data_IF_749489241725
#
_entry.id   IF_749489241725
#
_cell.length_a   1.000
_cell.length_b   1.000
_cell.length_c   1.000
_cell.angle_alpha   90.00
_cell.angle_beta   90.00
_cell.angle_gamma   90.00
#
_symmetry.space_group_name_H-M   'P 1'
#
loop_
_entity.id
_entity.type
_entity.pdbx_description
1 polymer ?
#
# COMPACT_ATOMS: atom_id res chain seq x y z
N UNK A 1 -9.87 -3.02 37.44
CA UNK A 1 -11.62 -3.96 36.87
C UNK A 1 -10.76 -4.90 36.60
N UNK A 2 -11.15 -6.55 36.34
CA UNK A 2 -10.61 -7.63 36.18
C UNK A 2 -10.82 -7.30 34.12
N UNK A 3 -9.22 -8.04 33.35
CA UNK A 3 -9.43 -8.08 32.22
C UNK A 3 -10.47 -8.82 31.85
N UNK A 4 -11.66 -8.64 30.53
CA UNK A 4 -12.39 -9.20 30.01
C UNK A 4 -12.39 -10.33 28.38
N UNK A 5 -11.19 -11.13 28.64
CA UNK A 5 -10.32 -11.98 27.60
C UNK A 5 -11.08 -13.11 28.04
N UNK A 6 -11.73 -13.70 28.74
CA UNK A 6 -12.01 -15.02 28.71
C UNK A 6 -12.97 -15.87 28.07
N UNK A 7 -12.96 -15.72 27.14
CA UNK A 7 -13.51 -16.38 25.70
C UNK A 7 -13.24 -16.36 24.25
N UNK A 8 -12.06 -15.08 24.21
CA UNK A 8 -11.99 -15.41 22.81
C UNK A 8 -10.56 -16.86 22.41
N UNK A 9 -11.71 -17.37 21.08
CA UNK A 9 -11.13 -18.68 21.06
C UNK A 9 -10.53 -18.10 18.82
N UNK A 10 -9.66 -18.03 18.93
CA UNK A 10 -9.18 -18.41 17.47
C UNK A 10 -8.21 -19.62 17.11
N UNK A 11 -9.39 -20.06 15.97
CA UNK A 11 -9.62 -21.44 15.42
C UNK A 11 -7.81 -21.01 14.13
N UNK A 12 -7.07 -22.00 14.39
CA UNK A 12 -5.97 -22.35 13.11
C UNK A 12 -7.13 -22.38 12.01
N UNK A 13 -5.93 -22.31 10.66
CA UNK A 13 -6.26 -22.78 9.65
C UNK A 13 -5.96 -24.44 9.57
N UNK A 14 -6.90 -24.59 8.01
CA UNK A 14 -6.72 -26.51 7.94
C UNK A 14 -5.37 -26.81 7.35
N UNK A 15 -4.81 -27.20 8.49
CA UNK A 15 -3.26 -27.78 7.40
C UNK A 15 -3.19 -28.94 6.41
N UNK A 16 -2.22 -28.59 4.94
CA UNK A 16 -2.69 -29.90 4.51
C UNK A 16 -1.84 -31.26 5.00
N UNK A 17 -1.78 -32.37 4.55
CA UNK A 17 -1.28 -33.38 5.08
C UNK A 17 0.22 -33.45 5.47
N UNK A 18 1.46 -32.78 4.80
CA UNK A 18 2.51 -32.41 4.63
C UNK A 18 2.87 -31.49 6.04
N UNK A 19 1.95 -30.50 6.45
CA UNK A 19 2.50 -30.06 7.18
C UNK A 19 1.79 -30.44 8.48
N UNK A 20 0.61 -30.95 8.54
CA UNK A 20 -0.32 -31.58 9.81
C UNK A 20 0.33 -33.19 10.34
N UNK A 21 1.40 -33.41 9.62
CA UNK A 21 2.43 -34.46 10.15
C UNK A 21 3.50 -34.47 10.72
N UNK A 22 3.60 -33.04 11.16
CA UNK A 22 4.85 -31.91 11.28
C UNK A 22 4.25 -31.04 12.72
N UNK A 23 3.25 -30.75 12.35
CA UNK A 23 2.69 -29.61 13.31
C UNK A 23 1.03 -29.50 13.75
N UNK A 24 0.89 -29.53 14.82
CA UNK A 24 -0.39 -29.72 15.13
C UNK A 24 -0.60 -28.30 15.89
N UNK A 25 -0.94 -27.30 15.18
CA UNK A 25 -1.37 -25.83 15.50
C UNK A 25 -3.24 -26.60 16.11
N UNK A 26 -3.18 -25.61 17.36
CA UNK A 26 -4.21 -26.20 18.45
C UNK A 26 -5.27 -24.62 18.37
N UNK A 27 -6.20 -24.37 18.88
CA UNK A 27 -6.88 -23.43 19.08
C UNK A 27 -6.09 -22.53 20.15
N UNK A 28 -5.88 -21.25 19.83
CA UNK A 28 -5.70 -20.18 20.37
C UNK A 28 -6.91 -20.00 21.97
N UNK A 29 -6.62 -19.65 23.27
CA UNK A 29 -7.38 -19.65 24.12
C UNK A 29 -7.07 -18.76 25.03
N UNK A 30 -7.45 -16.88 24.71
CA UNK A 30 -7.37 -16.00 25.84
C UNK A 30 -5.52 -15.51 25.27
N UNK A 31 -4.56 -15.16 26.37
CA UNK A 31 -3.43 -15.20 25.76
C UNK A 31 -2.43 -15.97 25.26
N UNK A 32 -2.33 -15.38 23.55
CA UNK A 32 -1.36 -16.98 23.24
C UNK A 32 0.35 -16.88 23.73
N UNK A 33 0.59 -18.03 24.30
CA UNK A 33 1.60 -18.40 24.46
C UNK A 33 2.83 -18.32 23.80
N UNK A 34 3.82 -18.50 24.12
CA UNK A 34 5.36 -17.88 23.21
C UNK A 34 5.57 -19.38 22.63
N UNK A 35 4.96 -20.85 22.74
CA UNK A 35 5.24 -21.48 22.11
C UNK A 35 4.13 -21.85 20.54
N UNK A 36 3.11 -21.42 21.35
CA UNK A 36 2.26 -21.25 20.24
C UNK A 36 2.29 -20.55 18.71
N UNK A 37 2.60 -19.31 19.40
CA UNK A 37 3.41 -18.36 18.29
C UNK A 37 4.56 -19.08 17.97
N UNK A 38 5.22 -19.51 18.74
CA UNK A 38 6.41 -19.87 17.58
C UNK A 38 5.91 -21.22 16.66
N UNK A 39 5.32 -22.28 17.12
CA UNK A 39 4.75 -23.03 16.49
C UNK A 39 3.67 -22.50 15.10
N UNK A 40 3.13 -21.44 15.22
CA UNK A 40 2.23 -20.39 14.09
C UNK A 40 3.60 -20.04 13.00
N UNK A 41 4.75 -19.64 13.57
CA UNK A 41 5.94 -19.06 13.08
C UNK A 41 6.64 -20.36 11.91
N UNK A 42 6.48 -21.74 12.96
CA UNK A 42 7.17 -22.77 12.14
C UNK A 42 6.19 -23.12 10.86
N UNK A 43 5.17 -23.41 11.30
CA UNK A 43 4.27 -23.84 10.31
C UNK A 43 4.47 -22.71 8.88
N UNK A 44 4.37 -21.56 9.35
CA UNK A 44 4.71 -20.27 8.07
C UNK A 44 5.51 -20.77 7.36
N UNK A 45 7.03 -20.74 8.03
CA UNK A 45 8.28 -21.08 7.46
C UNK A 45 8.33 -22.39 6.52
N UNK A 46 7.54 -23.29 7.05
CA UNK A 46 7.39 -24.37 6.16
C UNK A 46 6.00 -24.65 5.01
N UNK A 47 5.11 -23.62 5.17
CA UNK A 47 4.67 -23.59 4.05
C UNK A 47 5.24 -22.57 3.28
N UNK A 48 6.04 -21.51 3.36
CA UNK A 48 6.56 -20.84 2.40
C UNK A 48 7.65 -21.72 2.05
N UNK A 49 8.48 -22.54 2.34
CA UNK A 49 9.36 -23.66 1.52
C UNK A 49 8.41 -24.52 0.64
N UNK A 50 7.17 -24.68 0.59
CA UNK A 50 6.49 -25.34 0.16
C UNK A 50 5.63 -24.28 -1.15
N UNK A 51 6.36 -23.15 -1.42
CA UNK A 51 5.64 -22.49 -2.47
C UNK A 51 6.51 -22.94 -3.80
N UNK A 52 7.65 -22.90 -3.48
CA UNK A 52 8.47 -22.84 -4.62
C UNK A 52 8.59 -24.39 -5.33
N UNK A 53 7.77 -25.63 -4.37
CA UNK A 53 7.34 -26.93 -4.93
C UNK A 53 6.29 -26.64 -6.31
N UNK A 54 6.35 -26.97 -7.31
CA UNK A 54 4.86 -27.24 -7.93
C UNK A 54 4.00 -28.26 -7.77
N UNK A 55 2.57 -27.75 -7.57
CA UNK A 55 1.48 -28.28 -6.85
C UNK A 55 1.55 -28.55 -5.43
N UNK A 56 2.47 -28.50 -4.57
CA UNK A 56 2.36 -28.61 -3.59
C UNK A 56 2.10 -27.81 -2.74
N UNK A 57 2.52 -25.99 -2.86
CA UNK A 57 2.28 -24.90 -2.12
C UNK A 57 0.99 -23.97 -2.67
N UNK A 58 0.17 -23.75 -1.11
CA UNK A 58 -1.08 -23.03 -1.35
C UNK A 58 -0.61 -21.83 -0.97
N UNK A 59 -0.50 -21.08 -1.82
CA UNK A 59 -0.68 -19.18 -1.43
C UNK A 59 -1.70 -18.79 -0.53
N UNK A 60 -3.00 -19.81 -0.44
CA UNK A 60 -4.03 -19.08 0.50
C UNK A 60 -4.09 -19.65 1.52
N UNK A 61 -3.34 -21.22 2.17
CA UNK A 61 -2.93 -21.03 3.12
C UNK A 61 -2.32 -20.40 3.76
N UNK A 62 -0.92 -19.69 2.67
CA UNK A 62 0.04 -18.89 3.17
C UNK A 62 -0.68 -17.87 4.30
N UNK A 63 -1.47 -16.90 2.89
CA UNK A 63 -2.38 -15.71 3.64
C UNK A 63 -2.97 -16.26 4.95
N UNK A 64 -3.88 -17.42 5.21
CA UNK A 64 -4.41 -17.79 6.12
C UNK A 64 -3.89 -17.89 7.44
N UNK A 65 -2.47 -18.44 7.07
CA UNK A 65 -1.26 -18.71 7.74
C UNK A 65 -1.01 -17.44 8.81
N UNK A 66 -0.63 -16.18 8.17
CA UNK A 66 -0.34 -14.72 8.41
C UNK A 66 -1.57 -14.21 8.76
N UNK A 67 -2.59 -14.59 8.53
CA UNK A 67 -3.61 -13.52 9.60
C UNK A 67 -4.52 -14.60 10.62
N UNK A 68 -3.90 -15.77 10.82
CA UNK A 68 -3.76 -16.18 12.19
C UNK A 68 -2.55 -15.39 12.80
N UNK A 69 -1.16 -15.26 12.54
CA UNK A 69 -0.40 -14.63 12.93
C UNK A 69 -0.44 -13.67 13.61
N UNK A 70 -1.23 -12.87 13.32
CA UNK A 70 -1.98 -11.17 13.38
C UNK A 70 -2.65 -11.16 14.38
N UNK A 71 -3.63 -11.88 14.31
CA UNK A 71 -4.80 -12.51 15.27
C UNK A 71 -4.07 -12.34 16.53
N UNK A 72 -3.03 -13.52 16.67
CA UNK A 72 -1.96 -13.95 17.50
C UNK A 72 -1.55 -12.79 18.54
N UNK A 73 -0.86 -12.50 17.53
CA UNK A 73 0.24 -10.94 17.79
C UNK A 73 -0.25 -9.51 18.16
N UNK A 74 -1.72 -9.01 17.87
CA UNK A 74 -2.42 -8.30 18.42
C UNK A 74 -3.13 -8.48 19.71
N UNK A 75 -3.76 -10.14 20.50
CA UNK A 75 -3.60 -10.26 21.08
C UNK A 75 -2.73 -10.20 22.27
N UNK A 76 -1.24 -10.15 21.81
CA UNK A 76 -0.80 -10.37 22.98
C UNK A 76 -0.33 -8.11 22.94
N UNK A 77 0.00 -8.01 21.90
CA UNK A 77 -0.13 -6.81 22.08
C UNK A 77 -1.33 -5.81 22.78
N UNK A 78 -2.40 -6.46 22.62
CA UNK A 78 -3.51 -5.72 23.42
C UNK A 78 -3.29 -6.02 24.74
N UNK A 79 -2.75 -7.22 25.48
CA UNK A 79 -2.73 -7.77 26.46
C UNK A 79 -1.74 -7.12 26.96
N UNK A 80 -0.10 -6.58 26.81
CA UNK A 80 0.71 -5.57 26.97
C UNK A 80 0.68 -4.25 27.05
N UNK A 81 -0.37 -3.77 26.13
CA UNK A 81 -0.34 -2.12 25.88
C UNK A 81 -1.91 -1.69 26.31
N UNK A 82 -2.64 -2.30 26.14
CA UNK A 82 -4.24 -1.52 26.27
C UNK A 82 -4.35 -1.23 27.38
N UNK A 83 -3.56 -1.85 29.08
CA UNK A 83 -3.45 -1.22 30.05
C UNK A 83 -2.62 0.49 30.37
N UNK A 84 -1.91 0.72 29.41
CA UNK A 84 -1.47 2.37 29.64
C UNK A 84 -2.28 3.00 29.93
N UNK A 85 -2.69 4.15 30.58
CA UNK A 85 -2.79 4.99 30.77
C UNK A 85 -3.47 6.41 30.06
N UNK A 86 -1.94 6.25 29.42
CA UNK A 86 -0.91 7.33 28.84
C UNK A 86 0.09 6.12 27.63
N UNK A 87 -0.15 7.03 26.52
CA UNK A 87 0.37 6.09 25.38
C UNK A 87 2.00 6.40 25.07
N UNK A 88 2.06 8.09 25.21
CA UNK A 88 3.38 8.52 25.56
C UNK A 88 4.38 8.01 26.26
N UNK A 89 3.98 7.55 27.16
CA UNK A 89 4.73 6.37 28.27
C UNK A 89 5.12 4.96 27.80
N UNK A 90 4.50 4.23 27.01
CA UNK A 90 4.90 3.23 26.55
C UNK A 90 5.86 2.89 26.02
N UNK A 91 6.42 1.99 26.48
CA UNK A 91 7.95 1.43 26.41
C UNK A 91 7.88 0.14 25.61
N UNK A 92 8.51 0.09 24.39
CA UNK A 92 8.68 -1.10 23.63
C UNK A 92 10.21 -1.52 23.77
N UNK A 93 10.43 -2.89 25.11
CA UNK A 93 11.75 -3.15 25.28
C UNK A 93 12.18 -4.34 23.67
N UNK A 94 13.14 -4.18 23.53
CA UNK A 94 13.66 -5.14 22.31
C UNK A 94 14.01 -6.58 22.72
N UNK A 95 14.46 -7.84 22.56
CA UNK A 95 14.62 -9.10 22.88
C UNK A 95 16.00 -8.73 22.74
N UNK A 96 16.45 -9.72 23.74
CA UNK A 96 17.85 -10.30 23.96
C UNK A 96 18.55 -10.56 22.34
N UNK A 97 19.30 -10.04 21.94
CA UNK A 97 20.15 -10.85 20.74
C UNK A 97 20.91 -11.15 20.71
N UNK A 98 21.33 -12.51 20.19
CA UNK A 98 22.96 -13.02 20.34
C UNK A 98 24.11 -12.52 19.04
N UNK A 99 25.13 -12.76 20.10
CA UNK A 99 26.18 -11.23 19.72
C UNK A 99 26.89 -11.63 18.02
N UNK A 100 26.72 -12.66 17.56
CA UNK A 100 26.68 -12.94 16.30
C UNK A 100 25.20 -11.83 15.32
N UNK A 101 24.80 -11.32 16.34
CA UNK A 101 23.65 -9.86 15.62
C UNK A 101 24.39 -8.75 15.95
N UNK A 102 24.71 -8.42 14.82
CA UNK A 102 25.58 -7.25 14.83
C UNK A 102 24.52 -5.59 15.45
N UNK A 103 23.55 -5.67 15.47
CA UNK A 103 22.44 -4.87 15.24
C UNK A 103 22.01 -4.14 16.82
N UNK A 104 22.51 -3.32 17.32
CA UNK A 104 21.83 -3.07 18.58
C UNK A 104 20.69 -2.60 18.51
N UNK A 105 19.51 -2.89 19.21
CA UNK A 105 18.47 -2.50 19.69
C UNK A 105 18.10 -1.93 20.91
N UNK A 106 17.63 -0.64 21.45
CA UNK A 106 17.36 -0.14 22.19
C UNK A 106 15.91 -0.02 22.21
N UNK A 107 15.91 0.03 23.54
CA UNK A 107 13.90 0.69 24.45
C UNK A 107 13.88 1.64 23.67
N UNK A 108 12.08 1.88 22.78
CA UNK A 108 11.43 2.88 22.18
C UNK A 108 10.62 3.18 23.23
N UNK A 109 10.80 4.83 23.54
CA UNK A 109 9.74 5.03 24.21
C UNK A 109 8.41 6.35 23.49
N UNK A 110 7.51 5.72 23.58
CA UNK A 110 6.57 6.99 22.91
C UNK A 110 6.06 6.86 21.54
N UNK A 111 5.77 7.15 20.80
CA UNK A 111 5.11 6.74 19.20
C UNK A 111 6.80 6.61 18.37
N UNK A 112 7.08 5.38 17.86
CA UNK A 112 7.73 5.23 17.32
C UNK A 112 8.97 5.60 16.06
N UNK A 113 9.56 6.12 15.59
CA UNK A 113 9.71 6.27 14.64
C UNK A 113 10.18 5.91 13.77
N UNK A 114 10.61 5.94 12.36
CA UNK A 114 10.66 5.22 10.89
C UNK A 114 11.96 4.64 11.01
N UNK A 115 13.00 5.34 11.20
CA UNK A 115 14.19 4.58 11.61
C UNK A 115 14.33 3.84 12.59
N UNK A 116 13.75 3.84 13.45
CA UNK A 116 13.11 3.03 14.89
C UNK A 116 12.94 1.30 14.18
N UNK A 117 11.29 1.94 13.22
CA UNK A 117 10.67 0.54 12.71
C UNK A 117 11.71 0.04 11.62
N UNK A 118 12.16 0.75 10.98
CA UNK A 118 13.68 0.29 9.69
C UNK A 118 14.57 -0.34 10.44
N UNK A 119 15.15 -0.20 11.33
CA UNK A 119 16.09 -1.01 12.00
C UNK A 119 15.90 -2.30 12.94
N UNK A 120 14.69 -2.16 13.50
CA UNK A 120 13.55 -3.41 13.68
C UNK A 120 13.67 -4.19 13.00
N UNK A 121 13.22 -3.94 11.62
CA UNK A 121 12.61 -4.55 10.43
C UNK A 121 14.32 -5.61 10.13
N UNK A 122 15.37 -4.56 9.78
CA UNK A 122 16.70 -4.93 9.60
C UNK A 122 17.27 -6.21 10.16
N UNK A 123 17.16 -6.28 11.46
CA UNK A 123 17.36 -7.04 12.63
C UNK A 123 16.55 -8.10 12.73
N UNK A 124 15.14 -8.28 12.16
CA UNK A 124 14.94 -9.27 11.75
C UNK A 124 14.77 -10.08 10.84
N UNK A 125 14.93 -9.20 9.61
CA UNK A 125 15.55 -9.81 8.36
C UNK A 125 17.03 -10.55 8.77
N UNK A 126 18.09 -9.81 9.46
CA UNK A 126 19.43 -10.54 9.72
C UNK A 126 18.91 -11.32 10.48
N UNK A 127 17.86 -11.87 11.34
CA UNK A 127 18.18 -13.01 12.28
C UNK A 127 17.47 -14.11 11.13
N UNK A 128 16.33 -13.85 10.77
CA UNK A 128 15.68 -14.95 10.15
C UNK A 128 16.68 -15.50 8.65
N UNK A 129 17.74 -14.61 8.43
CA UNK A 129 19.22 -15.14 7.41
C UNK A 129 19.62 -16.75 7.95
N UNK A 130 19.59 -16.55 9.73
CA UNK A 130 19.63 -18.10 10.23
C UNK A 130 19.06 -18.94 10.24
N UNK A 131 17.81 -18.94 9.56
CA UNK A 131 16.72 -19.93 10.33
C UNK A 131 16.76 -21.13 9.10
N UNK A 132 17.93 -21.81 8.34
CA UNK A 132 18.36 -22.48 7.93
C UNK A 132 19.65 -23.70 8.80
N UNK A 133 20.15 -22.78 9.58
CA UNK A 133 21.05 -23.27 10.17
C UNK A 133 21.29 -23.10 12.02
N UNK A 134 20.38 -24.32 12.05
CA UNK A 134 19.87 -24.36 13.58
C UNK A 134 21.39 -24.15 15.01
N UNK A 135 22.62 -24.13 14.85
CA UNK A 135 23.26 -24.32 15.74
C UNK A 135 22.68 -22.29 15.88
N UNK A 136 22.40 -21.75 14.80
CA UNK A 136 22.12 -19.88 14.78
C UNK A 136 21.42 -19.74 14.98
N UNK A 137 20.12 -20.01 14.77
CA UNK A 137 18.59 -20.13 15.00
C UNK A 137 17.73 -20.40 16.61
N UNK A 138 17.21 -19.87 17.27
CA UNK A 138 16.71 -19.93 18.21
C UNK A 138 15.12 -19.05 17.50
N UNK A 139 13.96 -20.13 17.38
CA UNK A 139 12.96 -20.11 17.43
C UNK A 139 11.64 -19.06 18.14
N UNK A 140 12.26 -18.76 19.88
CA UNK A 140 11.89 -17.68 20.46
C UNK A 140 12.46 -16.53 20.02
N UNK A 141 13.55 -16.17 19.73
CA UNK A 141 14.36 -15.03 19.41
C UNK A 141 13.86 -14.44 18.20
N UNK A 142 13.25 -15.40 17.12
CA UNK A 142 12.43 -14.85 16.21
C UNK A 142 11.40 -14.86 16.11
N UNK A 143 10.50 -15.53 16.91
CA UNK A 143 9.28 -14.97 17.53
C UNK A 143 8.99 -13.59 18.46
N UNK A 144 10.01 -13.49 19.53
CA UNK A 144 10.15 -12.37 20.03
C UNK A 144 10.43 -10.98 19.31
N UNK A 145 11.75 -11.51 18.30
CA UNK A 145 11.59 -10.33 17.12
C UNK A 145 10.75 -10.14 16.37
N UNK A 146 9.69 -10.69 15.77
CA UNK A 146 8.56 -10.49 15.21
C UNK A 146 7.14 -9.82 16.02
N UNK A 147 6.86 -10.26 17.30
CA UNK A 147 6.51 -9.62 18.33
C UNK A 147 6.54 -8.32 18.59
N UNK A 148 8.16 -7.61 18.63
CA UNK A 148 8.62 -6.83 18.97
C UNK A 148 8.34 -5.77 17.39
N UNK A 149 9.04 -6.02 16.59
CA UNK A 149 8.43 -5.84 14.92
C UNK A 149 6.62 -5.05 15.06
N UNK A 150 5.90 -6.45 15.35
CA UNK A 150 4.22 -6.16 15.27
C UNK A 150 4.16 -4.36 16.41
N UNK A 151 4.44 -4.63 17.42
CA UNK A 151 4.14 -3.73 18.78
C UNK A 151 4.58 -2.40 18.36
N UNK A 152 5.81 -2.26 17.80
CA UNK A 152 5.94 -1.01 17.47
C UNK A 152 5.38 -0.34 16.02
N UNK A 153 5.06 -1.09 15.14
CA UNK A 153 4.18 -0.79 14.33
C UNK A 153 2.76 -0.20 14.50
N UNK A 154 2.23 -1.22 15.76
CA UNK A 154 0.79 -0.97 16.15
C UNK A 154 0.85 0.42 17.10
N UNK A 155 2.40 0.64 17.49
CA UNK A 155 2.37 1.97 18.63
C UNK A 155 2.14 3.01 17.56
N UNK A 156 3.31 2.90 16.50
CA UNK A 156 3.38 3.90 15.33
C UNK A 156 1.77 4.27 14.56
N UNK A 157 1.15 3.71 14.53
CA UNK A 157 -0.44 3.39 13.62
C UNK A 157 -1.28 3.95 14.76
N UNK A 158 -1.45 4.05 16.18
CA UNK A 158 -2.07 4.82 16.79
C UNK A 158 -1.76 5.49 18.18
N UNK A 159 -1.21 6.27 17.89
CA UNK A 159 -0.02 7.21 18.86
C UNK A 159 -1.38 7.97 19.46
N UNK A 160 -2.46 8.23 19.58
CA UNK A 160 -3.84 7.96 20.87
C UNK A 160 -4.52 7.11 20.53
N UNK A 161 -5.52 6.53 21.97
CA UNK A 161 -5.91 5.93 22.31
C UNK A 161 -7.41 5.46 21.63
N UNK A 162 -7.37 5.51 20.37
CA UNK A 162 -8.92 5.53 19.61
C UNK A 162 -9.27 4.30 19.81
N UNK A 163 -9.39 3.25 20.46
CA UNK A 163 -10.28 1.89 20.31
C UNK A 163 -11.63 1.95 20.82
N UNK A 164 -12.39 2.73 19.93
CA UNK A 164 -14.01 2.68 20.33
C UNK A 164 -14.11 1.20 20.25
N UNK A 165 -16.10 1.05 20.80
CA UNK A 165 -16.32 -0.40 21.07
C UNK A 165 -16.26 -1.48 19.65
N UNK A 166 -16.07 -0.44 18.77
CA UNK A 166 -17.11 -0.88 17.14
C UNK A 166 -16.00 -2.56 16.56
N UNK A 167 -15.27 -2.93 16.76
CA UNK A 167 -13.97 -3.69 16.37
C UNK A 167 -14.57 -5.37 17.17
N UNK A 168 -16.05 -5.15 17.68
CA UNK A 168 -16.77 -6.61 18.08
C UNK A 168 -17.29 -7.44 16.93
N UNK A 169 -17.60 -7.05 15.99
CA UNK A 169 -18.80 -7.00 14.93
C UNK A 169 -18.18 -7.33 13.53
N UNK A 170 -16.82 -8.17 13.17
CA UNK A 170 -16.52 -8.39 11.80
C UNK A 170 -15.92 -9.89 11.25
N UNK A 171 -16.31 -10.69 12.41
CA UNK A 171 -16.03 -12.17 12.53
C UNK A 171 -17.19 -12.99 12.70
N UNK A 172 -18.32 -12.90 12.12
CA UNK A 172 -19.36 -14.19 11.61
C UNK A 172 -20.55 -13.44 10.76
N UNK A 173 -21.20 -14.44 10.10
CA UNK A 173 -22.01 -14.21 9.16
C UNK A 173 -22.14 -13.47 7.91
N UNK A 174 -21.80 -14.86 6.75
CA UNK A 174 -22.12 -14.14 5.20
C UNK A 174 -22.47 -15.97 4.89
N UNK A 175 -23.99 -15.70 5.15
CA UNK A 175 -25.20 -16.44 4.65
C UNK A 175 -26.32 -15.79 4.10
N UNK A 176 -27.16 -16.23 3.09
CA UNK A 176 -28.23 -15.72 1.80
C UNK A 176 -29.90 -15.99 2.85
N UNK A 177 -30.55 -15.06 2.58
CA UNK A 177 -31.94 -15.28 2.07
C UNK A 177 -32.87 -13.66 2.10
N UNK A 178 -33.56 -13.73 1.31
CA UNK A 178 -34.62 -12.92 1.21
C UNK A 178 -35.66 -13.26 1.18
N UNK A 179 -37.04 -13.31 1.85
CA UNK A 179 -37.76 -12.14 1.64
C UNK A 179 -38.91 -11.07 2.16
N UNK A 180 -38.96 -10.16 1.61
CA UNK A 180 -40.74 -9.27 1.69
C UNK A 180 -40.72 -8.55 3.35
N UNK A 181 -41.81 -7.18 3.44
CA UNK A 181 -42.47 -6.88 2.07
C UNK A 181 -42.75 -5.21 2.83
N UNK A 182 -42.54 -4.62 1.95
CA UNK A 182 -44.27 -3.38 2.17
C UNK A 182 -43.92 -2.31 3.30
N UNK A 183 -43.64 -0.77 3.40
CA UNK A 183 -43.92 0.32 2.72
C UNK A 183 -43.48 1.32 3.16
N UNK A 184 -43.06 2.25 2.55
CA UNK A 184 -42.80 3.21 0.69
C UNK A 184 -42.20 4.21 0.65
N UNK A 185 -41.30 4.08 -0.20
CA UNK A 185 -41.35 5.01 -1.48
C UNK A 185 -41.02 6.39 -1.28
N UNK A 186 -39.52 6.93 -2.09
CA UNK A 186 -39.58 7.99 -2.75
C UNK A 186 -37.87 7.56 -4.05
N UNK A 187 -38.43 8.19 -5.61
CA UNK A 187 -37.55 8.07 -6.33
C UNK A 187 -36.58 8.30 -7.20
N UNK A 188 -35.21 7.99 -6.48
CA UNK A 188 -34.29 8.21 -7.91
C UNK A 188 -34.31 6.96 -8.35
N UNK A 189 -34.20 7.15 -9.98
CA UNK A 189 -34.26 5.81 -11.35
C UNK A 189 -32.45 5.14 -11.34
N UNK A 190 -32.34 4.44 -11.07
CA UNK A 190 -31.12 3.19 -11.66
C UNK A 190 -31.19 2.86 -13.34
N UNK A 191 -30.86 3.63 -14.30
CA UNK A 191 -31.58 2.86 -15.55
C UNK A 191 -30.51 2.05 -15.90
N UNK A 192 -30.93 0.77 -15.92
CA UNK A 192 -30.21 -1.10 -16.14
C UNK A 192 -30.24 -0.58 -18.06
N UNK A 193 -29.52 0.13 -18.89
CA UNK A 193 -29.73 -0.91 -20.23
C UNK A 193 -28.41 -1.52 -20.65
N UNK A 194 -28.04 -2.40 -21.85
CA UNK A 194 -29.02 -3.26 -21.99
C UNK A 194 -28.57 -4.06 -22.59
N UNK A 195 -28.59 -5.44 -22.67
CA UNK A 195 -27.86 -6.15 -23.83
C UNK A 195 -28.47 -6.41 -24.72
N UNK A 196 -27.27 -6.90 -26.12
CA UNK A 196 -26.62 -6.64 -27.12
C UNK A 196 -25.78 -7.64 -27.62
N UNK A 197 -26.02 -8.41 -28.51
CA UNK A 197 -25.76 -9.23 -29.14
C UNK A 197 -25.00 -9.24 -30.42
N UNK A 198 -24.17 -9.08 -31.29
CA UNK A 198 -23.93 -9.96 -32.58
C UNK A 198 -22.02 -9.30 -32.67
N UNK A 199 -22.09 -10.83 -33.24
CA UNK A 199 -20.61 -11.18 -32.87
C UNK A 199 -19.73 -10.77 -34.10
N UNK A 200 -18.88 -9.78 -33.80
CA UNK A 200 -17.71 -9.59 -35.04
C UNK A 200 -16.56 -10.02 -34.56
N UNK A 201 -15.87 -11.17 -35.10
CA UNK A 201 -14.87 -11.94 -35.09
C UNK A 201 -13.47 -11.15 -35.47
N UNK A 202 -12.85 -10.32 -34.77
CA UNK A 202 -11.81 -9.41 -34.96
C UNK A 202 -10.40 -10.29 -34.56
N UNK A 203 -9.58 -10.57 -35.35
CA UNK A 203 -7.96 -11.15 -35.14
C UNK A 203 -7.34 -10.56 -34.65
N UNK A 204 -6.59 -11.70 -33.32
CA UNK A 204 -5.70 -10.43 -32.58
C UNK A 204 -4.42 -10.17 -33.73
N UNK A 205 -4.03 -9.03 -33.55
CA UNK A 205 -2.55 -8.69 -34.86
C UNK A 205 -1.58 -9.12 -33.59
N UNK A 206 -0.65 -9.27 -34.81
CA UNK A 206 0.96 -10.42 -34.14
C UNK A 206 1.07 -10.08 -32.86
N UNK A 207 1.75 -11.33 -31.76
CA UNK A 207 2.67 -11.43 -30.49
C UNK A 207 3.75 -10.47 -31.19
N UNK A 208 3.97 -8.66 -30.58
CA UNK A 208 5.54 -8.10 -30.78
C UNK A 208 5.95 -8.80 -29.44
N UNK A 209 7.12 -8.33 -29.58
CA UNK A 209 8.43 -9.29 -28.73
C UNK A 209 8.29 -8.78 -27.79
N UNK A 210 8.00 -8.00 -26.93
CA UNK A 210 8.70 -6.95 -25.78
C UNK A 210 7.79 -7.78 -24.24
N UNK A 211 7.42 -8.50 -24.19
CA UNK A 211 7.29 -9.23 -23.14
C UNK A 211 8.69 -10.03 -22.18
N UNK A 212 9.38 -9.87 -22.72
CA UNK A 212 10.77 -10.71 -22.03
C UNK A 212 12.09 -9.92 -21.05
N UNK A 213 11.07 -9.34 -20.46
CA UNK A 213 11.98 -8.37 -19.31
C UNK A 213 12.10 -9.05 -17.85
N UNK A 214 10.61 -8.29 -17.40
CA UNK A 214 9.69 -8.34 -15.95
C UNK A 214 10.47 -9.39 -15.78
N UNK A 215 10.42 -10.53 -16.03
CA UNK A 215 10.16 -11.98 -15.17
C UNK A 215 11.55 -12.84 -15.28
N UNK A 216 12.30 -12.14 -16.46
CA UNK A 216 13.71 -12.22 -16.42
C UNK A 216 14.66 -11.51 -15.64
N UNK A 217 13.65 -10.18 -15.15
CA UNK A 217 15.47 -9.55 -14.01
C UNK A 217 14.75 -10.09 -12.82
N UNK A 218 13.63 -10.44 -12.69
CA UNK A 218 13.41 -11.12 -11.24
C UNK A 218 13.92 -12.31 -11.14
N UNK A 219 14.28 -13.01 -12.27
CA UNK A 219 15.12 -14.52 -12.14
C UNK A 219 16.43 -13.61 -12.16
N UNK A 220 17.01 -13.14 -12.62
CA UNK A 220 18.16 -12.72 -12.44
C UNK A 220 18.69 -12.39 -11.12
N UNK A 221 17.88 -11.26 -10.96
CA UNK A 221 17.63 -10.85 -9.50
C UNK A 221 17.94 -12.29 -7.91
N UNK A 222 17.41 -12.93 -8.28
CA UNK A 222 17.25 -14.88 -7.82
C UNK A 222 18.13 -15.18 -7.70
N UNK A 223 18.77 -15.20 -9.42
CA UNK A 223 20.25 -15.95 -8.95
C UNK A 223 21.38 -15.18 -8.74
N UNK A 224 21.17 -13.76 -8.57
CA UNK A 224 22.09 -13.19 -7.77
C UNK A 224 22.18 -13.02 -6.03
N UNK A 225 20.94 -13.15 -6.00
CA UNK A 225 20.96 -13.88 -4.41
C UNK A 225 21.40 -14.71 -4.31
N UNK A 226 21.45 -15.55 -4.46
CA UNK A 226 22.03 -17.07 -4.55
C UNK A 226 23.18 -17.11 -4.40
N UNK A 227 23.64 -16.98 -5.71
CA UNK A 227 25.28 -15.93 -5.52
C UNK A 227 26.09 -15.39 -4.75
N UNK A 228 25.34 -14.48 -4.09
CA UNK A 228 25.48 -13.68 -2.81
C UNK A 228 25.46 -14.55 -1.83
N UNK A 229 24.28 -15.55 -1.60
CA UNK A 229 24.45 -16.44 -0.31
C UNK A 229 25.48 -17.52 -0.34
N UNK A 230 25.50 -18.43 -1.55
CA UNK A 230 26.67 -19.29 -1.81
C UNK A 230 28.28 -18.51 -1.30
N UNK A 231 28.35 -17.68 -2.02
CA UNK A 231 29.40 -16.70 -1.37
C UNK A 231 29.97 -16.56 0.03
N UNK A 232 28.98 -16.11 0.78
CA UNK A 232 28.58 -15.94 2.07
C UNK A 232 29.33 -17.27 2.72
N UNK A 233 28.13 -18.20 2.57
CA UNK A 233 28.34 -19.91 3.28
C UNK A 233 29.94 -19.56 2.83
N UNK A 234 30.68 -20.00 1.65
CA UNK A 234 31.76 -20.19 1.59
C UNK A 234 32.53 -19.42 2.34
N UNK A 235 32.30 -18.13 2.58
CA UNK A 235 33.39 -17.12 3.53
C UNK A 235 33.33 -17.63 4.76
N UNK A 236 32.05 -17.79 5.08
CA UNK A 236 31.69 -18.44 6.86
C UNK A 236 32.87 -19.70 6.92
N UNK A 237 32.78 -20.58 5.95
CA UNK A 237 33.40 -21.84 5.94
C UNK A 237 34.91 -21.57 6.02
N UNK A 238 35.43 -20.52 5.50
CA UNK A 238 37.05 -20.37 5.73
C UNK A 238 37.15 -19.75 7.02
N UNK A 239 35.90 -18.89 7.09
CA UNK A 239 36.78 -18.25 8.70
C UNK A 239 36.71 -19.21 9.94
N UNK A 240 35.62 -20.80 9.60
CA UNK A 240 35.42 -21.46 10.68
C UNK A 240 37.05 -22.72 10.36
N UNK A 241 37.49 -22.37 9.39
CA UNK A 241 38.28 -23.50 9.25
C UNK A 241 39.76 -22.53 9.15
N UNK A 242 39.80 -21.14 9.60
CA UNK A 242 40.84 -20.59 9.87
C UNK A 242 41.27 -20.35 11.35
N UNK A 243 40.61 -21.65 12.01
CA UNK A 243 41.37 -22.14 12.97
C UNK A 243 42.23 -22.79 13.74
N UNK A 244 43.01 -23.30 12.36
CA UNK A 244 43.62 -24.49 12.03
C UNK A 244 44.97 -23.93 11.29
N UNK A 245 45.75 -23.66 11.88
CA UNK A 245 47.02 -22.90 11.71
C UNK A 245 48.15 -23.12 10.58
N UNK A 246 48.53 -21.55 10.45
CA UNK A 246 49.77 -21.40 9.15
C UNK A 246 49.54 -21.05 8.18
N UNK A 247 48.42 -21.51 6.96
CA UNK A 247 48.16 -21.10 6.11
C UNK A 247 47.97 -19.41 5.41
N UNK A 248 48.42 -18.76 6.47
CA UNK A 248 47.44 -17.36 6.33
C UNK A 248 47.81 -16.91 4.61
N UNK A 249 48.27 -16.74 3.97
CA UNK A 249 48.55 -16.02 3.02
C UNK A 249 47.66 -16.57 1.55
N UNK A 250 48.05 -18.00 1.72
CA UNK A 250 46.48 -18.83 0.82
C UNK A 250 45.61 -18.53 1.02
N UNK A 251 45.07 -18.44 2.25
CA UNK A 251 43.54 -17.95 3.29
C UNK A 251 43.32 -16.14 2.73
N UNK A 252 44.58 -15.53 2.83
CA UNK A 252 44.31 -13.94 2.00
C UNK A 252 44.23 -13.97 0.89
N UNK A 253 44.74 -14.48 -0.24
CA UNK A 253 44.32 -14.66 -1.28
C UNK A 253 42.79 -14.70 -1.84
N UNK A 254 42.57 -15.85 -1.41
CA UNK A 254 41.29 -16.67 -1.56
C UNK A 254 40.21 -15.17 -1.10
N UNK A 255 40.39 -14.74 -0.12
CA UNK A 255 39.57 -13.43 0.95
C UNK A 255 39.56 -12.78 -0.32
N UNK A 256 40.77 -11.98 -1.35
CA UNK A 256 40.78 -11.13 -1.71
C UNK A 256 39.89 -11.68 -3.08
N UNK A 257 40.11 -13.04 -3.85
CA UNK A 257 39.09 -13.49 -4.16
C UNK A 257 37.86 -13.16 -4.38
N UNK A 258 37.27 -13.56 -3.19
CA UNK A 258 36.07 -13.44 -2.70
C UNK A 258 35.19 -12.19 -2.65
N UNK A 259 36.36 -11.43 -2.12
CA UNK A 259 36.19 -9.73 -1.78
C UNK A 259 36.23 -9.08 -3.22
N UNK A 260 36.82 -9.42 -4.04
CA UNK A 260 36.81 -8.68 -5.62
C UNK A 260 35.22 -9.22 -6.24
N UNK A 261 35.07 -10.73 -5.72
CA UNK A 261 33.93 -11.40 -6.73
C UNK A 261 32.71 -10.78 -6.28
N UNK A 262 32.61 -10.61 -4.69
CA UNK A 262 31.73 -9.45 -4.30
C UNK A 262 31.30 -8.21 -4.51
N UNK A 263 32.21 -7.19 -4.77
CA UNK A 263 32.51 -5.82 -5.47
C UNK A 263 31.48 -6.04 -6.77
N UNK A 264 32.14 -7.27 -7.56
CA UNK A 264 31.42 -7.34 -8.93
C UNK A 264 30.25 -7.34 -9.06
N UNK A 265 29.82 -8.14 -7.95
CA UNK A 265 28.42 -8.71 -7.71
C UNK A 265 27.26 -7.33 -7.49
N UNK A 266 28.12 -7.04 -6.24
CA UNK A 266 27.65 -5.40 -5.98
C UNK A 266 27.12 -4.41 -7.09
N UNK A 267 28.09 -4.36 -7.99
CA UNK A 267 28.30 -3.60 -9.37
C UNK A 267 26.52 -3.94 -10.15
N UNK A 268 26.86 -5.28 -10.61
CA UNK A 268 25.91 -5.79 -10.96
C UNK A 268 24.89 -5.59 -10.60
N UNK A 269 24.17 -5.62 -9.04
CA UNK A 269 23.31 -5.22 -8.55
C UNK A 269 22.48 -3.86 -8.56
N UNK A 270 24.08 -2.78 -8.29
CA UNK A 270 23.33 -1.63 -8.62
C UNK A 270 22.78 -1.26 -9.95
N UNK A 271 23.28 -1.96 -11.14
CA UNK A 271 22.84 -1.80 -12.66
C UNK A 271 21.40 -2.47 -12.74
N UNK A 272 21.52 -3.38 -12.02
CA UNK A 272 20.13 -3.91 -12.10
C UNK A 272 19.00 -3.13 -11.07
N UNK A 273 19.39 -2.44 -10.01
CA UNK A 273 18.13 -1.36 -9.05
C UNK A 273 18.37 -0.23 -10.24
N UNK A 274 19.55 0.31 -11.05
CA UNK A 274 18.97 1.14 -11.98
C UNK A 274 18.44 0.90 -13.15
N UNK A 275 18.51 0.13 -13.43
CA UNK A 275 17.38 -0.63 -14.58
C UNK A 275 16.01 -0.66 -13.95
N UNK A 276 15.38 -1.12 -12.72
CA UNK A 276 14.43 -1.15 -12.20
C UNK A 276 13.88 0.02 -11.98
N UNK A 277 14.73 0.96 -11.53
CA UNK A 277 14.22 2.48 -11.40
C UNK A 277 13.70 3.12 -12.74
N UNK A 278 14.17 2.81 -13.89
CA UNK A 278 14.11 3.34 -15.21
C UNK A 278 12.32 2.42 -15.87
N UNK A 279 11.91 0.98 -14.75
CA UNK A 279 10.64 0.22 -15.62
C UNK A 279 9.89 1.09 -14.57
N UNK A 280 9.85 1.64 -13.20
CA UNK A 280 8.83 1.92 -12.43
C UNK A 280 8.69 3.40 -13.14
N UNK A 281 9.79 4.60 -13.74
CA UNK A 281 9.38 5.40 -13.95
C UNK A 281 8.45 5.33 -15.70
N UNK A 282 9.29 4.42 -16.33
CA UNK A 282 8.34 3.89 -17.36
C UNK A 282 6.55 3.11 -17.03
N UNK A 283 6.78 2.63 -16.02
CA UNK A 283 5.01 2.03 -15.62
C UNK A 283 4.38 3.29 -15.17
N UNK A 284 5.15 4.59 -13.94
CA UNK A 284 4.15 5.88 -13.85
C UNK A 284 4.07 6.83 -15.34
N UNK A 285 4.88 7.08 -16.04
CA UNK A 285 4.08 7.63 -17.33
C UNK A 285 3.04 6.79 -18.06
N UNK A 286 3.13 5.89 -17.93
CA UNK A 286 1.78 4.61 -18.46
C UNK A 286 0.74 5.24 -17.75
N UNK A 287 0.67 4.87 -16.01
CA UNK A 287 -0.54 5.29 -15.48
C UNK A 287 -0.89 6.59 -15.55
N UNK A 288 -0.15 7.60 -15.75
CA UNK A 288 -0.76 9.03 -15.89
C UNK A 288 -1.08 9.03 -17.27
N UNK A 289 -0.93 8.29 -18.26
CA UNK A 289 -1.27 8.31 -19.53
C UNK A 289 -2.88 8.01 -19.35
N UNK A 290 -2.70 6.64 -18.78
CA UNK A 290 -3.89 5.86 -18.42
C UNK A 290 -5.11 6.68 -18.01
N UNK A 291 -4.55 7.68 -16.74
CA UNK A 291 -5.39 8.47 -15.85
C UNK A 291 -6.42 9.24 -16.63
N UNK A 292 -5.24 9.97 -17.26
CA UNK A 292 -5.77 11.25 -18.26
C UNK A 292 -6.96 10.53 -19.31
N UNK A 293 -6.61 9.25 -19.86
CA UNK A 293 -7.69 8.81 -20.70
C UNK A 293 -8.94 8.09 -20.17
N UNK A 294 -8.77 8.10 -18.47
CA UNK A 294 -9.59 7.60 -17.89
C UNK A 294 -10.46 8.90 -18.00
N UNK A 295 -10.12 10.06 -17.50
CA UNK A 295 -10.66 11.24 -16.96
C UNK A 295 -11.21 12.10 -18.53
N UNK A 296 -10.84 11.93 -19.47
CA UNK A 296 -11.21 12.11 -21.39
C UNK A 296 -12.48 11.48 -20.93
N UNK A 297 -12.81 10.25 -20.60
CA UNK A 297 -13.42 9.25 -20.83
C UNK A 297 -14.78 9.85 -20.08
N UNK A 298 -14.60 9.99 -18.82
CA UNK A 298 -15.87 10.66 -17.92
C UNK A 298 -15.92 12.21 -18.31
N UNK A 299 -15.25 13.01 -18.51
CA UNK A 299 -16.13 13.89 -19.58
C UNK A 299 -16.49 13.62 -20.50
N UNK A 300 -16.18 12.91 -21.58
CA UNK A 300 -17.14 12.43 -22.56
C UNK A 300 -18.31 11.97 -21.85
N UNK A 301 -18.59 10.85 -21.03
CA UNK A 301 -19.99 10.51 -20.52
C UNK A 301 -20.54 11.66 -19.70
N UNK A 302 -20.52 13.06 -19.05
CA UNK A 302 -21.42 13.78 -18.98
C UNK A 302 -21.62 14.68 -19.91
N UNK A 303 -20.74 14.69 -20.88
CA UNK A 303 -20.98 15.34 -22.27
C UNK A 303 -22.14 14.97 -22.77
N UNK A 304 -21.98 13.80 -22.77
CA UNK A 304 -23.32 13.08 -23.51
C UNK A 304 -24.66 12.54 -22.82
N UNK A 305 -24.50 12.54 -21.58
CA UNK A 305 -26.22 12.98 -20.57
C UNK A 305 -26.93 13.96 -21.19
N UNK A 306 -27.97 13.26 -21.54
CA UNK A 306 -29.00 14.43 -22.18
C UNK A 306 -29.55 15.72 -20.67
N UNK A 307 -30.21 16.70 -20.99
CA UNK A 307 -30.46 17.30 -19.89
C UNK A 307 -29.69 17.77 -18.99
N UNK A 308 -28.35 18.34 -19.32
CA UNK A 308 -27.23 18.96 -18.78
C UNK A 308 -27.78 20.06 -17.76
N UNK A 309 -27.24 20.52 -16.61
CA UNK A 309 -27.89 22.00 -16.18
C UNK A 309 -26.22 22.29 -15.44
N UNK A 310 -26.02 23.59 -14.98
CA UNK A 310 -24.71 24.14 -14.49
C UNK A 310 -24.68 23.20 -13.20
N UNK A 311 -25.39 21.87 -12.66
CA UNK A 311 -24.25 20.68 -11.84
C UNK A 311 -23.78 19.71 -12.45
N UNK A 312 -23.55 19.79 -14.18
CA UNK A 312 -23.09 19.02 -14.73
C UNK A 312 -21.32 19.20 -14.47
N UNK A 313 -21.15 20.40 -14.55
CA UNK A 313 -19.76 21.50 -14.15
C UNK A 313 -19.31 20.68 -12.59
N UNK A 314 -19.59 20.23 -11.72
CA UNK A 314 -19.50 19.10 -10.08
C UNK A 314 -18.87 18.38 -10.86
N UNK A 315 -19.45 17.27 -11.90
CA UNK A 315 -19.01 15.99 -12.73
C UNK A 315 -17.74 16.49 -13.16
N UNK A 316 -17.11 17.19 -13.37
CA UNK A 316 -15.62 17.60 -14.25
C UNK A 316 -14.50 16.99 -13.49
N UNK A 317 -13.97 15.69 -13.39
CA UNK A 317 -12.94 15.86 -12.83
C UNK A 317 -11.14 16.15 -13.13
N UNK A 318 -10.88 16.34 -11.95
CA UNK A 318 -8.92 16.86 -12.68
C UNK A 318 -7.92 15.74 -13.01
N UNK A 319 -7.14 15.87 -13.44
CA UNK A 319 -6.04 15.08 -13.43
C UNK A 319 -5.42 14.07 -12.75
N UNK A 320 -6.32 14.26 -11.22
CA UNK A 320 -6.53 12.96 -10.39
C UNK A 320 -7.36 12.54 -10.46
N UNK A 321 -8.64 12.83 -10.94
CA UNK A 321 -9.59 12.10 -10.87
C UNK A 321 -10.81 12.72 -9.33
N UNK A 322 -10.33 14.22 -9.02
CA UNK A 322 -10.89 14.65 -7.93
C UNK A 322 -12.06 15.36 -8.62
N UNK A 323 -13.34 15.44 -7.50
CA UNK A 323 -14.43 16.74 -8.28
C UNK A 323 -13.99 18.31 -7.21
N UNK A 324 -14.67 19.21 -8.19
CA UNK A 324 -14.58 20.35 -7.50
C UNK A 324 -15.03 20.34 -6.14
N UNK A 325 -16.19 19.42 -5.58
CA UNK A 325 -16.56 19.71 -4.48
C UNK A 325 -15.57 18.94 -2.92
N UNK A 326 -15.20 18.08 -3.71
CA UNK A 326 -13.68 16.76 -3.22
C UNK A 326 -12.64 17.64 -2.88
N UNK A 327 -12.18 18.28 -3.56
CA UNK A 327 -10.45 18.89 -4.29
C UNK A 327 -10.10 19.41 -2.96
N UNK A 328 -9.36 19.63 -1.85
CA UNK A 328 -8.22 20.52 -1.34
C UNK A 328 -8.47 22.05 -1.78
N UNK A 329 -7.96 22.00 -3.16
CA UNK A 329 -6.76 23.23 -4.73
C UNK A 329 -8.18 24.02 -4.61
N UNK A 330 -9.57 23.30 -4.59
CA UNK A 330 -10.63 24.78 -4.86
C UNK A 330 -11.59 25.07 -3.18
N UNK A 331 -10.85 24.24 -2.35
CA UNK A 331 -11.25 24.84 -1.18
C UNK A 331 -12.25 24.08 -0.71
N UNK A 332 -13.01 22.98 -1.66
CA UNK A 332 -14.00 21.69 -1.68
C UNK A 332 -15.22 22.73 -1.60
N UNK A 333 -15.02 23.70 -2.94
CA UNK A 333 -16.58 24.40 -3.02
C UNK A 333 -16.89 23.88 -4.77
N UNK A 334 -18.03 23.15 -4.60
CA UNK A 334 -18.95 22.59 -5.65
C UNK A 334 -19.15 24.38 -6.21
N UNK A 335 -19.38 24.59 -7.94
CA UNK A 335 -19.58 25.17 -8.80
C UNK A 335 -20.92 25.63 -8.42
N UNK A 336 -21.93 24.38 -8.34
CA UNK A 336 -23.33 24.88 -8.20
C UNK A 336 -23.72 25.86 -6.95
N UNK A 337 -23.51 25.35 -5.59
CA UNK A 337 -23.48 26.09 -4.73
C UNK A 337 -22.59 27.38 -4.84
N UNK A 338 -21.24 27.71 -5.18
CA UNK A 338 -20.86 29.02 -5.69
C UNK A 338 -21.67 29.81 -6.74
N UNK A 339 -22.37 29.16 -7.61
CA UNK A 339 -23.57 29.77 -8.82
C UNK A 339 -24.45 30.26 -7.66
N UNK A 340 -25.04 29.48 -6.50
CA UNK A 340 -26.20 30.37 -6.08
C UNK A 340 -25.90 31.51 -5.18
N UNK A 341 -24.64 31.24 -4.33
CA UNK A 341 -24.39 32.25 -3.35
C UNK A 341 -23.82 33.58 -4.07
N UNK A 342 -23.27 33.41 -5.09
CA UNK A 342 -22.31 34.56 -6.12
C UNK A 342 -23.53 34.98 -7.56
N UNK A 343 -24.94 34.81 -7.47
CA UNK A 343 -26.01 35.00 -8.25
C UNK A 343 -26.58 36.69 -8.63
N UNK A 344 -25.93 37.47 -7.60
CA UNK A 344 -26.58 38.85 -7.42
C UNK A 344 -25.03 39.32 -7.99
N UNK A 345 -23.75 38.96 -7.86
CA UNK A 345 -22.20 40.30 -7.98
C UNK A 345 -22.22 39.33 -9.36
N UNK A 346 -22.32 40.02 -10.31
CA UNK A 346 -22.03 40.42 -12.18
C UNK A 346 -20.78 40.47 -11.99
N UNK A 347 -19.78 40.38 -11.41
CA UNK A 347 -18.37 40.53 -11.54
C UNK A 347 -17.82 38.93 -11.34
N UNK A 348 -18.42 37.81 -11.07
CA UNK A 348 -18.59 36.53 -10.86
C UNK A 348 -19.00 35.95 -11.87
N UNK A 349 -19.43 36.14 -12.62
CA UNK A 349 -20.55 35.75 -13.53
C UNK A 349 -19.48 35.34 -14.97
N UNK A 350 -20.05 34.06 -15.72
CA UNK A 350 -18.89 33.28 -16.25
C UNK A 350 -20.22 32.67 -16.97
N UNK A 351 -20.38 32.98 -18.28
CA UNK A 351 -21.65 32.30 -19.25
C UNK A 351 -21.44 31.69 -19.59
N UNK A 352 -22.05 30.13 -19.31
CA UNK A 352 -21.50 28.84 -19.96
C UNK A 352 -22.62 28.70 -20.78
N UNK A 353 -21.87 27.31 -21.76
CA UNK A 353 -23.32 26.65 -22.91
C UNK A 353 -22.92 25.61 -22.28
N UNK A 354 -24.09 24.89 -22.06
CA UNK A 354 -24.37 23.39 -21.56
C UNK A 354 -25.48 22.78 -22.63
N UNK A 355 -25.26 21.52 -22.98
CA UNK A 355 -26.09 20.66 -24.15
C UNK A 355 -27.11 21.66 -25.02
N UNK A 356 -26.18 22.76 -25.20
CA UNK A 356 -26.97 24.38 -26.29
C UNK A 356 -27.18 25.08 -25.93
N UNK A 357 -27.30 24.85 -24.01
CA UNK A 357 -28.46 25.96 -23.49
C UNK A 357 -27.05 27.17 -22.86
N UNK A 358 -27.50 28.15 -22.83
CA UNK A 358 -26.72 29.04 -22.23
C UNK A 358 -26.91 29.17 -20.42
N UNK A 359 -26.21 28.83 -19.83
CA UNK A 359 -26.09 28.50 -18.38
C UNK A 359 -25.07 29.63 -17.78
N UNK A 360 -25.62 30.12 -16.39
CA UNK A 360 -25.13 31.28 -15.40
C UNK A 360 -24.49 30.46 -14.23
N UNK A 361 -22.96 30.56 -15.02
CA UNK A 361 -22.24 30.00 -13.44
C UNK A 361 -21.49 30.97 -12.84
N UNK A 362 -21.03 30.83 -11.78
CA UNK A 362 -20.55 32.18 -10.91
C UNK A 362 -19.39 31.42 -9.92
N UNK A 363 -18.13 32.52 -10.43
CA UNK A 363 -17.08 32.02 -9.57
C UNK A 363 -16.56 33.55 -8.67
N UNK A 364 -16.05 33.38 -8.00
CA UNK A 364 -15.69 34.75 -7.17
C UNK A 364 -14.42 35.09 -7.74
N UNK A 365 -13.79 35.99 -7.49
CA UNK A 365 -12.24 36.52 -8.43
C UNK A 365 -11.38 35.68 -7.57
N UNK A 366 -11.26 35.55 -6.34
CA UNK A 366 -10.66 35.05 -4.87
C UNK A 366 -10.34 33.60 -5.38
N UNK A 367 -11.24 32.55 -6.14
CA UNK A 367 -11.31 31.65 -6.17
C UNK A 367 -11.07 31.21 -7.65
N UNK A 368 -10.81 32.09 -8.75
CA UNK A 368 -10.24 32.33 -10.09
C UNK A 368 -8.97 31.19 -10.40
N UNK A 369 -8.20 30.95 -9.66
CA UNK A 369 -6.64 30.85 -9.59
C UNK A 369 -7.03 29.45 -8.87
N UNK A 370 -7.51 28.75 -7.68
CA UNK A 370 -8.00 27.38 -7.75
C UNK A 370 -8.32 26.81 -8.47
N UNK A 371 -9.54 27.04 -8.97
CA UNK A 371 -10.44 26.03 -10.74
C UNK A 371 -9.56 26.41 -11.29
N UNK A 372 -8.80 27.02 -12.08
CA UNK A 372 -7.46 27.13 -13.23
C UNK A 372 -6.24 25.85 -12.89
N UNK A 373 -5.87 26.47 -11.21
CA UNK A 373 -5.09 24.96 -10.85
C UNK A 373 -5.40 23.71 -10.62
N UNK A 374 -6.81 23.55 -10.63
CA UNK A 374 -7.19 22.23 -10.51
C UNK A 374 -7.88 21.92 -11.36
N UNK A 375 -8.10 22.10 -12.71
CA UNK A 375 -8.01 21.98 -13.89
C UNK A 375 -6.80 21.70 -14.79
N UNK A 376 -5.82 22.27 -14.24
CA UNK A 376 -4.35 22.20 -14.76
C UNK A 376 -4.18 23.20 -15.85
N UNK A 377 -5.35 24.47 -16.06
CA UNK A 377 -4.98 25.52 -16.83
C UNK A 377 -4.75 26.52 -16.79
N UNK A 378 -4.01 26.73 -15.84
CA UNK A 378 -3.30 28.37 -15.35
C UNK A 378 -2.80 28.73 -16.55
N UNK A 379 -1.50 27.97 -16.59
CA UNK A 379 -0.18 28.54 -17.64
C UNK A 379 0.17 29.82 -17.16
N UNK A 380 0.27 30.72 -17.83
CA UNK A 380 0.50 32.13 -17.88
C UNK A 380 -0.27 33.26 -16.78
N UNK A 381 -1.53 32.54 -16.56
CA UNK A 381 -2.50 33.48 -15.41
C UNK A 381 -1.98 33.89 -14.27
N UNK A 382 -1.83 32.57 -13.75
CA UNK A 382 -1.66 32.56 -12.56
C UNK A 382 0.07 33.09 -12.04
N UNK A 383 0.18 32.68 -10.69
CA UNK A 383 1.41 33.06 -9.75
C UNK A 383 1.39 31.64 -9.69
N UNK A 384 2.90 30.92 -9.09
CA UNK A 384 3.07 29.38 -9.00
C UNK A 384 2.39 29.51 -7.01
N UNK A 385 2.80 27.86 -7.37
CA UNK A 385 2.44 27.30 -6.16
C UNK A 385 3.41 27.58 -4.82
N UNK A 386 3.13 27.80 -3.47
CA UNK A 386 2.58 26.91 -2.89
C UNK A 386 0.91 27.72 -2.99
N UNK A 387 0.53 28.83 -2.75
CA UNK A 387 -0.75 29.73 -2.86
C UNK A 387 -1.34 30.14 -4.40
N UNK A 388 -1.94 29.55 -4.89
CA UNK A 388 -2.68 29.80 -6.39
C UNK A 388 -3.14 31.19 -6.33
N UNK A 389 -2.68 32.19 -6.84
CA UNK A 389 -3.05 33.78 -7.16
C UNK A 389 -3.09 34.27 -8.10
N UNK A 390 -4.06 35.06 -8.79
CA UNK A 390 -4.15 35.41 -10.26
C UNK A 390 -3.63 36.30 -10.39
N UNK A 391 -2.90 36.92 -11.15
CA UNK A 391 -1.84 37.88 -11.24
C UNK A 391 -2.94 39.15 -11.86
N UNK A 392 -2.15 40.33 -11.65
CA UNK A 392 -3.17 41.62 -11.59
C UNK A 392 -3.16 41.64 -12.85
N UNK A 393 -4.80 42.07 -13.11
CA UNK A 393 -5.52 42.33 -14.29
C UNK A 393 -5.69 40.98 -15.79
N UNK A 394 -5.73 39.78 -15.11
CA UNK A 394 -6.01 38.56 -15.50
C UNK A 394 -7.73 37.69 -15.37
N UNK A 395 -8.25 38.28 -14.43
CA UNK A 395 -9.70 38.37 -14.02
C UNK A 395 -10.12 37.15 -15.59
N UNK A 396 -10.45 38.43 -16.34
CA UNK A 396 -11.23 38.53 -17.66
C UNK A 396 -10.22 37.30 -18.61
N UNK A 397 -8.76 36.74 -18.55
CA UNK A 397 -8.52 36.30 -19.47
C UNK A 397 -8.42 34.77 -18.64
N UNK A 398 -8.65 34.60 -16.68
CA UNK A 398 -9.21 33.26 -16.57
C UNK A 398 -10.67 32.86 -16.69
N UNK A 399 -11.55 34.52 -16.25
CA UNK A 399 -12.93 33.61 -16.97
C UNK A 399 -13.21 32.81 -18.26
N UNK A 400 -12.57 34.07 -19.31
CA UNK A 400 -12.76 33.11 -20.39
C UNK A 400 -12.29 31.75 -20.63
N UNK A 401 -10.98 31.93 -20.17
CA UNK A 401 -10.08 29.96 -20.23
C UNK A 401 -11.23 29.31 -19.21
N UNK A 402 -11.83 29.34 -18.41
CA UNK A 402 -12.50 28.68 -17.66
C UNK A 402 -13.92 28.04 -18.18
N UNK A 403 -14.81 29.85 -18.93
CA UNK A 403 -15.57 29.42 -19.92
C UNK A 403 -15.26 28.14 -21.05
N UNK A 404 -14.32 28.40 -21.66
CA UNK A 404 -13.89 27.86 -22.80
C UNK A 404 -13.50 26.13 -22.38
N UNK A 405 -13.16 26.05 -21.26
CA UNK A 405 -12.68 24.84 -21.19
C UNK A 405 -14.18 23.90 -20.91
N UNK A 406 -14.68 24.64 -19.91
CA UNK A 406 -16.06 24.04 -19.63
C UNK A 406 -17.20 23.81 -21.16
N UNK A 407 -17.09 24.48 -21.86
CA UNK A 407 -17.67 24.47 -22.88
C UNK A 407 -16.97 23.63 -23.64
N UNK A 408 -16.00 22.97 -23.72
CA UNK A 408 -15.25 21.86 -24.40
C UNK A 408 -15.28 20.41 -23.63
N UNK A 409 -15.57 20.60 -22.29
CA UNK A 409 -16.63 19.35 -21.60
C UNK A 409 -17.98 19.50 -21.82
N UNK A 410 -18.66 20.21 -21.82
CA UNK A 410 -20.44 19.97 -21.65
C UNK A 410 -21.44 20.79 -22.76
N UNK A 411 -20.22 20.78 -24.00
CA UNK A 411 -21.12 21.25 -25.58
C UNK A 411 -20.81 21.01 -26.61
#
# INVERSE_FOLDING_TARGET
MPSNLDGHVLLPPKLPPYLKSVYDLKPLVGIPKDDEVIAIHAVIRMAQKAIDIPGTGDPKLLAQLHEHLFDAQITKYKSRYMATVFPENTVYAPPILPAYVTIDLKPITGAPSEEEVIRVQTATRAYQHFANVPSMFDARVDMELSQHLFDIQMGKKNPAGSISQETLHLSSSRSVAQPSKLYEESNIAAINAGTGATAVEFDPPARTAEDFSLRDVIERSNQLIERSNTIAERTNQLVEGSNHLTESNKLAEKFHELLSKSNENSEKSNLLVEASTKYIERLGDILERINKVLVTIQHAIVRNHKGNTKYALDCLTNHNGETPGLSKTTKRWDLATLSENYASDSSTHIPTLIDGVAEDSHVPTALLADFLFFYGIEGNLCEKEPNPQLKPGKENPARERLRKYWASCLG
#
